data_IF_504974852912
#
_entry.id   IF_504974852912
#
_cell.length_a   1.000
_cell.length_b   1.000
_cell.length_c   1.000
_cell.angle_alpha   90.00
_cell.angle_beta   90.00
_cell.angle_gamma   90.00
#
_symmetry.space_group_name_H-M   'P 1'
#
loop_
_entity.id
_entity.type
_entity.pdbx_description
1 polymer ?
#
# COMPACT_ATOMS: atom_id res chain seq x y z
N UNK A 1 -22.25 -7.06 -26.96
CA UNK A 1 -22.53 -8.04 -25.76
C UNK A 1 -21.05 -7.12 -25.09
N UNK A 2 -21.95 -6.04 -23.98
CA UNK A 2 -21.03 -5.26 -22.87
C UNK A 2 -20.44 -6.34 -22.00
N UNK A 3 -19.02 -6.80 -21.97
CA UNK A 3 -17.97 -7.27 -21.17
C UNK A 3 -17.96 -6.76 -19.90
N UNK A 4 -19.03 -6.70 -18.68
CA UNK A 4 -19.56 -6.08 -17.15
C UNK A 4 -18.48 -6.71 -16.77
N UNK A 5 -17.19 -6.71 -16.73
CA UNK A 5 -15.87 -7.29 -16.11
C UNK A 5 -16.23 -7.14 -14.07
N UNK A 6 -17.28 -8.19 -14.07
CA UNK A 6 -17.87 -8.17 -12.94
C UNK A 6 -16.56 -8.75 -11.93
N UNK A 7 -15.60 -8.51 -11.46
CA UNK A 7 -14.44 -8.75 -10.41
C UNK A 7 -15.00 -7.82 -8.86
N UNK A 8 -16.15 -8.51 -8.86
CA UNK A 8 -16.69 -7.92 -7.39
C UNK A 8 -16.98 -9.27 -6.79
N UNK A 9 -15.47 -9.81 -6.37
CA UNK A 9 -15.90 -11.01 -5.39
C UNK A 9 -14.67 -10.71 -4.29
N UNK A 10 -14.86 -10.72 -3.07
CA UNK A 10 -14.99 -10.94 -2.01
C UNK A 10 -14.18 -9.92 -1.28
N UNK A 11 -14.19 -8.54 -1.75
CA UNK A 11 -13.68 -7.81 -0.91
C UNK A 11 -12.70 -6.89 -0.50
N UNK A 12 -11.67 -8.26 -0.65
CA UNK A 12 -9.98 -8.09 -0.42
C UNK A 12 -10.04 -6.92 -1.39
N UNK A 13 -8.14 -6.32 -1.35
CA UNK A 13 -7.58 -5.86 -2.77
C UNK A 13 -7.40 -6.36 -3.72
N UNK A 14 -7.41 -5.34 -5.37
CA UNK A 14 -7.30 -6.55 -6.18
C UNK A 14 -5.76 -6.83 -6.54
N UNK A 15 -5.21 -7.79 -6.00
CA UNK A 15 -4.27 -8.40 -6.43
C UNK A 15 -3.75 -8.19 -7.19
N UNK A 16 -4.08 -8.64 -8.45
CA UNK A 16 -4.09 -8.66 -9.88
C UNK A 16 -3.78 -7.07 -10.44
N UNK A 17 -4.32 -5.82 -10.29
CA UNK A 17 -3.86 -4.68 -10.36
C UNK A 17 -2.66 -4.18 -9.71
N UNK A 18 -2.45 -4.81 -8.26
CA UNK A 18 -0.99 -4.46 -7.66
C UNK A 18 -0.12 -5.21 -8.12
N UNK A 19 0.08 -6.65 -8.53
CA UNK A 19 1.14 -6.66 -9.14
C UNK A 19 1.19 -6.86 -11.00
N UNK A 20 0.54 -5.99 -10.95
CA UNK A 20 0.67 -5.48 -12.58
C UNK A 20 1.53 -4.45 -13.29
N UNK A 21 2.55 -5.27 -14.17
CA UNK A 21 4.05 -4.41 -14.51
C UNK A 21 3.66 -2.44 -14.45
N UNK A 22 2.72 -2.38 -15.04
CA UNK A 22 2.20 -1.15 -15.38
C UNK A 22 1.75 -0.14 -13.43
N UNK A 23 1.76 -1.16 -12.74
CA UNK A 23 1.39 -0.35 -11.19
C UNK A 23 3.01 -0.42 -10.11
N UNK A 24 3.59 -1.78 -10.94
CA UNK A 24 5.25 -1.95 -10.60
C UNK A 24 5.85 -0.46 -10.81
N UNK A 25 5.57 -0.16 -12.12
CA UNK A 25 6.14 0.69 -12.72
C UNK A 25 5.96 1.91 -11.98
N UNK A 26 4.90 1.80 -11.78
CA UNK A 26 4.29 3.37 -11.07
C UNK A 26 4.91 3.90 -9.87
N UNK A 27 5.20 2.64 -9.25
CA UNK A 27 5.92 2.94 -7.34
C UNK A 27 7.10 2.71 -7.48
N UNK A 28 8.37 2.89 -8.77
CA UNK A 28 9.42 3.30 -8.43
C UNK A 28 9.29 4.68 -8.42
N UNK A 29 8.49 5.76 -8.61
CA UNK A 29 8.34 6.86 -8.12
C UNK A 29 8.13 7.11 -6.73
N UNK A 30 7.60 6.17 -5.96
CA UNK A 30 7.09 6.33 -4.46
C UNK A 30 8.77 5.49 -3.96
N UNK A 31 9.38 4.36 -4.54
CA UNK A 31 10.39 4.04 -4.03
C UNK A 31 11.59 4.95 -3.79
N UNK A 32 11.72 5.78 -4.61
CA UNK A 32 13.15 6.82 -5.10
C UNK A 32 12.36 7.64 -3.82
N UNK A 33 11.70 8.07 -3.70
CA UNK A 33 11.15 8.95 -2.65
C UNK A 33 11.38 8.78 -1.31
N UNK A 34 10.68 7.52 -1.09
CA UNK A 34 11.10 6.79 -0.16
C UNK A 34 12.22 6.42 0.32
N UNK A 35 13.50 5.70 -0.60
CA UNK A 35 14.68 5.97 -0.53
C UNK A 35 15.46 7.18 0.08
N UNK A 36 14.66 8.78 -0.26
CA UNK A 36 15.85 9.68 0.04
C UNK A 36 15.15 10.19 1.36
N UNK A 37 13.64 10.12 1.59
CA UNK A 37 13.04 11.32 2.63
C UNK A 37 13.46 10.08 3.88
N UNK A 38 13.17 8.50 3.87
CA UNK A 38 13.14 7.95 4.84
C UNK A 38 14.45 6.91 5.07
N UNK A 39 15.25 7.42 4.40
CA UNK A 39 16.91 6.88 4.06
C UNK A 39 17.06 5.82 5.21
N UNK A 40 17.17 6.67 6.37
CA UNK A 40 17.39 5.52 7.67
C UNK A 40 16.66 4.55 8.23
N UNK A 41 15.31 4.96 7.96
CA UNK A 41 14.73 3.59 7.74
C UNK A 41 14.40 2.33 6.91
N UNK A 42 15.00 2.72 5.75
CA UNK A 42 14.65 1.78 4.38
C UNK A 42 16.40 1.47 3.97
N UNK A 43 17.17 1.99 4.98
CA UNK A 43 18.82 1.72 4.13
C UNK A 43 19.01 0.38 4.04
N UNK A 44 18.80 -0.57 5.90
CA UNK A 44 19.16 -1.75 5.85
C UNK A 44 18.04 -2.42 5.34
N UNK A 45 16.63 -2.05 4.52
CA UNK A 45 16.16 -3.10 4.28
C UNK A 45 15.44 -2.17 2.96
N UNK A 46 16.43 -1.89 1.89
CA UNK A 46 15.92 -1.03 0.50
C UNK A 46 15.09 -1.85 -0.13
N UNK A 47 13.88 -1.23 -0.06
CA UNK A 47 12.27 -1.84 -1.06
C UNK A 47 12.36 -1.83 -2.76
N UNK A 48 12.30 -2.90 -3.14
CA UNK A 48 11.77 -2.86 -4.60
C UNK A 48 10.36 -2.40 -5.17
N UNK A 49 9.91 -2.21 -6.07
CA UNK A 49 8.96 -1.70 -6.73
C UNK A 49 7.77 -2.86 -6.53
N UNK A 50 7.97 -3.73 -6.41
CA UNK A 50 7.18 -5.38 -6.09
C UNK A 50 7.23 -5.55 -4.51
N UNK A 51 8.47 -5.56 -3.72
CA UNK A 51 7.93 -5.42 -2.60
C UNK A 51 6.90 -4.76 -1.97
N UNK A 52 7.22 -2.74 -2.62
CA UNK A 52 6.19 -2.35 -1.97
C UNK A 52 4.63 -2.29 -2.43
N UNK A 53 4.36 -2.99 -3.71
CA UNK A 53 3.35 -3.59 -3.93
C UNK A 53 2.88 -4.39 -3.02
N UNK A 54 3.38 -5.51 -2.57
CA UNK A 54 3.39 -6.22 -1.79
C UNK A 54 2.85 -6.04 -0.66
N UNK A 55 3.13 -4.85 0.00
CA UNK A 55 3.39 -4.43 1.11
C UNK A 55 1.92 -3.69 1.06
N UNK A 56 1.63 -2.98 -0.04
CA UNK A 56 0.13 -2.20 0.09
C UNK A 56 -0.80 -3.26 -0.04
N UNK A 57 -0.95 -4.44 -0.86
CA UNK A 57 -1.63 -4.95 -0.34
C UNK A 57 -2.12 -5.79 0.65
N UNK A 58 -1.25 -6.25 1.58
CA UNK A 58 -1.22 -6.56 2.58
C UNK A 58 -1.94 -5.38 3.91
N UNK A 59 -1.24 -4.38 3.50
CA UNK A 59 -1.85 -2.89 3.96
C UNK A 59 -3.59 -3.32 4.09
N UNK A 60 -4.10 -3.30 2.57
CA UNK A 60 -5.27 -2.92 2.10
C UNK A 60 -6.02 -3.80 2.50
N UNK A 61 -5.33 -5.41 3.04
CA UNK A 61 -6.25 -6.88 3.11
C UNK A 61 -6.41 -6.46 4.92
N UNK A 62 -5.59 -5.69 5.49
CA UNK A 62 -5.49 -5.23 6.73
C UNK A 62 -6.77 -4.33 7.14
N UNK A 63 -7.02 -3.31 6.49
CA UNK A 63 -7.64 -2.64 6.69
C UNK A 63 -9.33 -3.11 6.44
N UNK A 64 -9.36 -4.60 5.77
CA UNK A 64 -10.59 -5.16 5.85
C UNK A 64 -11.02 -6.09 6.50
N UNK A 65 -9.95 -6.25 7.35
CA UNK A 65 -9.92 -7.08 8.73
C UNK A 65 -10.24 -6.52 9.54
N UNK A 66 -9.88 -5.83 9.59
CA UNK A 66 -9.59 -4.40 10.85
C UNK A 66 -10.66 -4.09 10.95
N UNK A 67 -10.96 -3.21 9.69
CA UNK A 67 -12.44 -2.17 9.98
C UNK A 67 -13.12 -2.66 8.71
N UNK A 68 -13.23 -3.69 8.36
CA UNK A 68 -13.96 -4.00 7.29
C UNK A 68 -15.93 -3.94 7.65
N UNK A 69 -17.11 -4.17 6.67
CA UNK A 69 -18.09 -4.52 6.76
C UNK A 69 -18.64 -5.34 8.53
N UNK A 70 -17.71 -6.48 8.63
CA UNK A 70 -17.91 -7.68 9.22
C UNK A 70 -17.59 -7.14 10.80
N UNK A 71 -17.18 -6.13 11.23
CA UNK A 71 -16.31 -5.77 12.32
C UNK A 71 -17.50 -5.15 13.54
N UNK A 72 -17.79 -5.91 14.26
CA UNK A 72 -18.43 -5.61 15.26
C UNK A 72 -17.70 -4.32 16.68
N UNK A 73 -18.25 -3.48 16.32
CA UNK A 73 -17.30 -2.12 17.07
C UNK A 73 -16.28 -1.40 16.00
N UNK A 74 -16.30 -0.76 14.95
CA UNK A 74 -15.57 -0.13 13.77
C UNK A 74 -14.73 1.27 15.09
N UNK A 75 -13.82 0.96 15.65
CA UNK A 75 -12.92 1.67 15.76
C UNK A 75 -11.77 2.37 15.28
N UNK A 76 -11.82 3.77 14.73
CA UNK A 76 -10.58 4.62 13.85
C UNK A 76 -10.82 3.96 11.99
N UNK A 77 -10.94 5.58 11.88
CA UNK A 77 -11.08 6.07 10.08
C UNK A 77 -10.34 5.29 9.60
N UNK A 78 -10.89 3.95 8.98
CA UNK A 78 -10.17 3.41 6.98
C UNK A 78 -9.54 4.63 6.61
N UNK A 79 -8.31 4.06 5.91
CA UNK A 79 -7.83 5.64 5.17
C UNK A 79 -8.51 5.25 4.14
N UNK A 80 -9.07 6.83 3.31
CA UNK A 80 -9.25 6.87 2.28
C UNK A 80 -8.90 5.82 1.06
N UNK A 81 -9.51 5.34 -0.02
CA UNK A 81 -8.40 4.32 -0.69
C UNK A 81 -7.62 4.84 -1.87
N UNK A 82 -8.49 6.22 -2.58
CA UNK A 82 -7.42 7.09 -2.81
C UNK A 82 -5.44 7.12 -2.35
N UNK A 83 -5.75 6.88 -1.05
CA UNK A 83 -4.48 7.80 -0.58
C UNK A 83 -3.76 6.11 -1.00
N UNK A 84 -3.80 5.44 -1.21
CA UNK A 84 -2.97 4.10 -1.95
C UNK A 84 -2.46 4.34 -3.44
N UNK A 85 -3.77 4.88 -3.87
CA UNK A 85 -3.28 5.37 -5.46
C UNK A 85 -2.92 6.77 -5.59
N UNK A 86 -2.13 7.18 -4.56
CA UNK A 86 -1.69 8.72 -4.72
C UNK A 86 0.08 7.55 -5.17
N UNK A 87 0.59 7.49 -6.44
CA UNK A 87 2.00 7.53 -6.89
C UNK A 87 2.83 8.64 -7.25
N UNK A 88 2.27 10.02 -6.77
CA UNK A 88 3.16 10.86 -6.55
C UNK A 88 4.46 11.34 -6.31
N UNK A 89 5.06 11.38 -6.49
CA UNK A 89 6.41 12.37 -5.53
C UNK A 89 5.92 12.59 -4.46
N UNK A 90 6.19 12.27 -3.37
CA UNK A 90 5.39 12.93 -1.89
C UNK A 90 4.09 13.15 -2.00
N UNK A 91 3.42 12.05 -2.86
CA UNK A 91 2.18 11.87 -2.06
C UNK A 91 1.24 10.54 -1.45
N UNK A 92 0.35 10.61 -0.86
CA UNK A 92 -0.01 9.75 0.25
C UNK A 92 0.44 8.75 0.11
N UNK A 93 1.05 7.84 -0.72
CA UNK A 93 1.31 6.34 -0.55
C UNK A 93 2.70 5.90 -0.12
N UNK A 94 3.55 7.29 -0.52
CA UNK A 94 4.80 7.82 0.07
C UNK A 94 4.68 7.94 1.17
N UNK A 95 3.92 8.41 1.88
CA UNK A 95 4.43 8.82 3.61
C UNK A 95 3.53 7.37 4.15
N UNK A 96 2.85 6.63 3.65
CA UNK A 96 2.40 5.70 4.04
C UNK A 96 3.10 4.58 4.26
N UNK A 97 3.75 4.64 3.44
CA UNK A 97 5.08 3.29 3.27
C UNK A 97 6.08 3.77 3.51
N UNK A 98 6.47 5.21 3.47
CA UNK A 98 7.76 5.97 4.86
C UNK A 98 7.28 5.54 6.32
N UNK A 99 6.01 5.52 6.64
CA UNK A 99 6.01 5.65 8.08
C UNK A 99 6.00 4.05 8.55
N UNK A 100 5.28 3.03 7.99
CA UNK A 100 5.60 1.56 8.13
C UNK A 100 7.14 1.33 8.25
N UNK A 101 7.77 1.69 7.43
CA UNK A 101 9.22 1.35 7.63
C UNK A 101 10.06 1.85 8.10
N UNK A 102 9.54 3.37 9.23
CA UNK A 102 10.02 4.36 9.85
C UNK A 102 9.51 2.99 11.16
N UNK A 103 8.34 2.85 11.45
CA UNK A 103 7.64 1.90 12.39
C UNK A 103 8.68 0.62 12.57
N UNK A 104 8.68 -0.03 11.72
CA UNK A 104 9.47 -1.43 11.44
C UNK A 104 10.44 -0.96 12.14
N UNK A 105 11.42 0.06 11.60
CA UNK A 105 12.80 0.06 11.86
C UNK A 105 12.67 0.79 13.39
N UNK A 106 12.42 1.41 13.99
CA UNK A 106 11.96 1.87 15.56
C UNK A 106 11.58 0.78 16.31
N UNK A 107 10.74 -0.55 16.12
CA UNK A 107 10.57 -1.30 17.03
C UNK A 107 11.50 -2.56 16.61
N UNK A 108 12.56 -2.17 15.70
CA UNK A 108 14.29 -3.08 16.09
C UNK A 108 13.68 -4.19 14.91
N UNK A 109 12.74 -4.48 14.56
CA UNK A 109 12.35 -5.70 13.31
C UNK A 109 13.71 -6.08 12.22
#
# INVERSE_FOLDING_TARGET
DAVEEKDEKDGGPSTKFWESSETISQLETVRLWIGKHYKKYVQNDSPSSKSLAGLVVQLLQFQEDAFGRRVNNPALTKLPAKCFLDFKAGGALCHILGSVYKFKSEQGW
#
